data_IF_527475983090
#
_entry.id   IF_527475983090
#
_cell.length_a   1.000
_cell.length_b   1.000
_cell.length_c   1.000
_cell.angle_alpha   90.00
_cell.angle_beta   90.00
_cell.angle_gamma   90.00
#
_symmetry.space_group_name_H-M   'P 1'
#
loop_
_entity.id
_entity.type
_entity.pdbx_description
1 polymer ?
#
# COMPACT_ATOMS: atom_id res chain seq x y z
N UNK A 1 -20.32 -5.22 -2.56
CA UNK A 1 -18.99 -5.64 -2.63
C UNK A 1 -18.64 -7.04 -1.95
N UNK A 2 -18.59 -8.38 -2.02
CA UNK A 2 -18.90 -9.40 -1.28
C UNK A 2 -17.97 -9.64 -0.48
N UNK A 3 -17.86 -10.52 0.71
CA UNK A 3 -16.93 -10.72 1.85
C UNK A 3 -15.66 -11.56 0.77
N UNK A 4 -16.31 -11.98 -0.20
CA UNK A 4 -15.00 -12.79 -1.13
C UNK A 4 -13.72 -11.82 -1.77
N UNK A 5 -14.22 -10.52 -1.75
CA UNK A 5 -12.94 -9.71 -2.17
C UNK A 5 -12.23 -9.32 -0.92
N UNK A 6 -12.65 -8.85 0.36
CA UNK A 6 -12.02 -8.86 1.25
C UNK A 6 -11.16 -9.64 2.53
N UNK A 7 -11.74 -10.76 1.95
CA UNK A 7 -10.74 -12.17 2.17
C UNK A 7 -9.81 -12.41 0.64
N UNK A 8 -10.10 -12.47 -0.54
CA UNK A 8 -8.83 -11.93 -1.28
C UNK A 8 -8.03 -11.28 -1.35
N UNK A 9 -8.30 -10.14 -0.80
CA UNK A 9 -7.53 -9.13 -0.97
C UNK A 9 -6.70 -8.87 0.54
N UNK A 10 -7.35 -9.73 1.38
CA UNK A 10 -6.73 -9.83 3.03
C UNK A 10 -5.23 -10.76 2.87
N UNK A 11 -5.54 -12.00 1.85
CA UNK A 11 -4.69 -13.13 1.87
C UNK A 11 -3.48 -12.44 1.11
N UNK A 12 -3.90 -11.86 -0.23
CA UNK A 12 -2.93 -11.19 -0.93
C UNK A 12 -2.01 -10.19 -0.18
N UNK A 13 -2.80 -9.50 0.58
CA UNK A 13 -1.79 -8.51 1.58
C UNK A 13 -1.29 -9.38 2.45
N UNK A 14 -1.52 -10.12 3.00
CA UNK A 14 -0.73 -11.18 3.85
C UNK A 14 0.74 -11.79 2.66
N UNK A 15 0.37 -12.10 1.81
CA UNK A 15 1.41 -12.54 0.87
C UNK A 15 2.44 -11.54 0.79
N UNK A 16 2.24 -10.61 0.37
CA UNK A 16 3.21 -9.05 0.27
C UNK A 16 3.92 -8.53 1.23
N UNK A 17 3.25 -8.55 2.55
CA UNK A 17 3.91 -8.48 3.80
C UNK A 17 4.88 -9.55 4.17
N UNK A 18 4.58 -11.02 3.39
CA UNK A 18 5.37 -12.05 4.06
C UNK A 18 7.12 -11.72 3.02
N UNK A 19 6.67 -11.17 1.83
CA UNK A 19 7.78 -10.71 0.46
C UNK A 19 8.48 -9.70 1.49
N UNK A 20 8.10 -8.83 1.75
CA UNK A 20 8.50 -7.60 1.95
C UNK A 20 9.03 -8.03 3.15
N UNK A 21 8.61 -8.52 4.32
CA UNK A 21 9.53 -9.35 5.23
C UNK A 21 10.86 -9.84 5.20
N UNK A 22 10.86 -11.13 4.43
CA UNK A 22 12.00 -11.57 3.74
C UNK A 22 12.94 -10.85 3.11
N UNK A 23 12.41 -10.18 2.21
CA UNK A 23 13.49 -8.97 1.48
C UNK A 23 14.37 -8.04 2.23
N UNK A 24 13.51 -7.30 3.86
CA UNK A 24 13.95 -7.11 4.43
C UNK A 24 15.08 -7.89 5.11
N UNK A 25 15.21 -9.09 5.65
CA UNK A 25 16.04 -9.58 6.07
C UNK A 25 17.03 -10.08 4.99
N UNK A 26 16.89 -10.10 3.90
CA UNK A 26 17.65 -10.46 3.06
C UNK A 26 18.76 -8.76 2.69
N UNK A 27 18.50 -7.81 3.13
CA UNK A 27 18.74 -6.65 3.23
C UNK A 27 19.60 -6.59 4.35
N UNK A 28 19.53 -7.31 5.25
CA UNK A 28 20.35 -7.01 6.19
C UNK A 28 21.75 -7.99 6.29
N UNK A 29 21.76 -8.78 5.61
CA UNK A 29 22.52 -10.01 5.19
C UNK A 29 23.34 -9.23 4.05
N UNK A 30 22.88 -8.02 3.89
CA UNK A 30 24.12 -7.66 2.48
C UNK A 30 22.90 -6.96 1.52
N UNK A 31 23.81 -6.55 0.62
CA UNK A 31 23.21 -5.67 -0.53
C UNK A 31 22.00 -7.16 -1.24
N UNK A 32 20.95 -6.10 -1.98
CA UNK A 32 19.75 -7.27 -2.48
C UNK A 32 20.51 -7.33 -4.12
N UNK A 33 20.46 -8.73 -4.45
CA UNK A 33 20.51 -8.75 -5.74
C UNK A 33 19.35 -8.25 -6.79
N UNK A 34 20.02 -8.82 -8.00
CA UNK A 34 19.38 -7.70 -9.08
C UNK A 34 17.79 -8.34 -8.92
N UNK A 35 17.52 -9.83 -9.00
CA UNK A 35 16.54 -10.35 -8.66
C UNK A 35 15.84 -9.52 -7.18
N UNK A 36 16.12 -9.86 -5.99
CA UNK A 36 15.35 -9.61 -5.27
C UNK A 36 15.14 -8.13 -5.26
N UNK A 37 15.61 -6.76 -5.39
CA UNK A 37 15.69 -5.65 -5.73
C UNK A 37 14.37 -5.59 -6.39
N UNK A 38 14.56 -6.54 -7.60
CA UNK A 38 13.25 -6.46 -8.53
C UNK A 38 11.90 -6.75 -8.05
N UNK A 39 11.73 -7.37 -7.12
CA UNK A 39 11.12 -8.28 -5.95
C UNK A 39 10.60 -7.04 -5.22
N UNK A 40 11.66 -6.19 -4.44
CA UNK A 40 10.99 -5.43 -3.83
C UNK A 40 10.57 -4.36 -4.46
N UNK A 41 11.08 -4.10 -5.81
CA UNK A 41 10.00 -3.08 -6.22
C UNK A 41 8.65 -3.69 -6.54
N UNK A 42 8.15 -4.70 -6.91
CA UNK A 42 7.19 -5.20 -7.44
C UNK A 42 6.52 -5.20 -6.19
N UNK A 43 6.83 -5.60 -5.23
CA UNK A 43 6.12 -6.08 -3.27
C UNK A 43 5.86 -4.38 -3.17
N UNK A 44 6.56 -3.48 -3.33
CA UNK A 44 6.07 -2.25 -2.94
C UNK A 44 4.54 -1.33 -4.24
N UNK A 45 5.01 -1.58 -5.32
CA UNK A 45 4.39 -1.49 -6.49
C UNK A 45 2.89 -1.77 -5.65
N UNK A 46 2.73 -3.30 -5.73
CA UNK A 46 1.73 -3.93 -5.55
C UNK A 46 0.81 -3.20 -3.81
N UNK A 47 1.57 -3.71 -2.89
CA UNK A 47 1.41 -2.81 -1.79
C UNK A 47 0.28 -1.33 -1.73
N UNK A 48 0.86 -0.75 -2.56
CA UNK A 48 0.72 0.82 -3.10
C UNK A 48 -0.58 0.39 -3.59
N UNK A 49 -0.70 -0.25 -4.44
CA UNK A 49 -2.04 -0.60 -5.06
C UNK A 49 -2.96 -1.19 -4.46
N UNK A 50 -2.88 -1.72 -3.13
CA UNK A 50 -3.46 -2.90 -2.71
C UNK A 50 -4.01 -1.38 -1.20
N UNK A 51 -3.49 -0.42 -0.74
CA UNK A 51 -3.25 1.23 -0.46
C UNK A 51 -4.63 1.69 -1.01
N UNK A 52 -4.68 1.98 -2.09
CA UNK A 52 -4.96 2.50 -3.08
C UNK A 52 -6.53 2.24 -3.47
N UNK A 53 -6.89 0.59 -3.48
CA UNK A 53 -7.95 0.19 -3.19
C UNK A 53 -8.52 -0.38 -2.19
N UNK A 54 -7.99 -0.23 -1.14
CA UNK A 54 -8.53 -0.01 -0.24
C UNK A 54 -9.22 1.23 0.08
N UNK A 55 -8.17 2.20 -0.04
CA UNK A 55 -9.11 3.79 0.57
C UNK A 55 -10.39 4.48 -0.48
N UNK A 56 -9.92 3.68 -1.54
CA UNK A 56 -11.64 4.32 -3.01
C UNK A 56 -12.61 3.68 -2.03
N UNK A 57 -11.99 2.09 -1.39
CA UNK A 57 -13.46 1.19 -1.43
C UNK A 57 -13.97 2.01 0.34
N UNK A 58 -13.19 1.95 1.20
CA UNK A 58 -13.35 2.54 2.37
C UNK A 58 -14.48 4.53 2.49
N UNK A 59 -13.44 5.27 1.27
CA UNK A 59 -14.27 6.31 1.17
C UNK A 59 -15.16 5.71 0.63
N UNK A 60 -15.93 5.39 -0.30
CA UNK A 60 -17.41 4.67 -1.26
C UNK A 60 -17.85 4.49 -0.18
N UNK A 61 -17.44 3.34 0.92
CA UNK A 61 -18.44 2.91 2.11
C UNK A 61 -18.57 4.21 2.94
N UNK A 62 -18.15 5.18 3.35
CA UNK A 62 -18.31 6.52 4.09
C UNK A 62 -19.42 7.41 3.69
N UNK A 63 -19.08 7.61 2.04
CA UNK A 63 -19.75 8.93 1.12
C UNK A 63 -20.67 8.56 0.38
N UNK A 64 -20.99 7.11 0.24
CA UNK A 64 -21.72 6.79 -1.02
C UNK A 64 -21.49 7.40 -2.61
N UNK A 65 -20.46 8.42 -2.12
CA UNK A 65 -19.84 8.50 -4.08
C UNK A 65 -18.21 7.86 -4.06
N UNK A 66 -18.35 7.55 -5.62
CA UNK A 66 -17.21 6.97 -6.09
C UNK A 66 -15.73 8.46 -6.16
N UNK A 67 -14.60 8.13 -5.25
CA UNK A 67 -13.56 9.26 -5.50
C UNK A 67 -13.35 9.13 -7.12
N UNK A 68 -12.70 10.10 -7.83
CA UNK A 68 -12.59 10.36 -9.12
C UNK A 68 -11.03 9.99 -9.43
N UNK A 69 -10.35 9.48 -8.41
CA UNK A 69 -8.96 9.30 -8.35
C UNK A 69 -8.01 8.81 -7.13
N UNK A 70 -6.54 8.07 -7.04
CA UNK A 70 -6.50 7.41 -5.61
C UNK A 70 -6.26 8.89 -4.70
N UNK A 71 -6.03 10.66 -5.21
CA UNK A 71 -6.03 11.42 -4.45
C UNK A 71 -6.86 11.69 -3.48
N UNK A 72 -8.10 11.95 -4.27
CA UNK A 72 -9.87 12.04 -3.70
C UNK A 72 -10.16 11.54 -3.12
N UNK A 73 -9.63 9.70 -3.24
CA UNK A 73 -10.25 8.51 -2.29
C UNK A 73 -9.40 9.28 -0.39
N UNK A 74 -8.25 9.02 -0.68
CA UNK A 74 -7.05 9.65 0.53
C UNK A 74 -8.01 10.85 1.27
N UNK A 75 -8.22 11.67 0.60
CA UNK A 75 -8.43 13.13 0.67
C UNK A 75 -10.01 13.25 1.63
N UNK A 76 -11.11 11.87 0.69
CA UNK A 76 -12.05 11.80 2.03
C UNK A 76 -11.53 11.13 2.88
N UNK A 77 -11.00 10.44 2.80
CA UNK A 77 -10.57 9.40 4.30
C UNK A 77 -10.37 10.18 5.27
N UNK A 78 -9.26 11.15 5.00
CA UNK A 78 -9.24 12.44 6.07
C UNK A 78 -9.94 13.08 6.04
N UNK A 79 -10.45 14.11 5.79
CA UNK A 79 -11.71 14.67 5.68
C UNK A 79 -12.92 13.68 7.14
N UNK A 80 -12.74 12.74 6.56
CA UNK A 80 -13.67 11.71 7.34
C UNK A 80 -13.47 11.37 8.59
N UNK A 81 -12.12 11.70 9.24
CA UNK A 81 -11.00 11.60 10.45
C UNK A 81 -10.72 9.72 10.20
N UNK A 82 -9.90 9.85 9.52
CA UNK A 82 -8.97 8.59 9.62
C UNK A 82 -7.33 8.71 9.36
N UNK A 83 -7.64 8.93 11.30
CA UNK A 83 -6.25 9.09 11.27
C UNK A 83 -4.60 8.28 10.56
N UNK A 84 -4.71 7.25 10.00
CA UNK A 84 -3.60 6.93 9.74
C UNK A 84 -3.39 7.28 7.70
N UNK A 85 -4.34 8.08 7.48
CA UNK A 85 -4.62 8.43 6.26
C UNK A 85 -3.40 9.83 6.21
N UNK A 86 -3.60 10.38 7.47
CA UNK A 86 -2.85 11.69 8.52
C UNK A 86 -1.32 11.54 8.76
N UNK A 87 -1.25 10.36 9.10
CA UNK A 87 0.66 10.21 9.41
C UNK A 87 1.52 9.88 7.75
N UNK A 88 0.60 9.32 6.64
CA UNK A 88 1.29 8.98 5.67
C UNK A 88 1.21 10.10 4.12
N UNK A 89 2.42 10.56 4.23
CA UNK A 89 2.27 11.63 2.78
C UNK A 89 2.02 10.75 1.50
N UNK A 90 0.97 10.25 1.62
CA UNK A 90 0.02 9.78 -0.06
C UNK A 90 0.50 10.47 -1.02
N UNK A 91 0.44 11.68 -1.00
CA UNK A 91 0.81 12.35 -2.14
C UNK A 91 2.67 12.08 -3.01
N UNK A 92 3.51 11.60 -2.12
CA UNK A 92 4.90 10.73 -2.07
C UNK A 92 4.90 8.99 -2.43
N UNK A 93 4.05 8.82 -1.74
CA UNK A 93 3.56 7.31 -1.98
C UNK A 93 2.94 7.16 -3.27
N UNK A 94 1.79 7.42 -3.52
CA UNK A 94 1.31 7.49 -4.85
C UNK A 94 3.05 7.90 -6.02
N UNK A 95 2.85 8.92 -6.01
CA UNK A 95 4.47 9.26 -6.77
C UNK A 95 5.38 8.17 -6.71
N UNK A 96 5.85 7.88 -5.81
CA UNK A 96 7.04 6.35 -6.06
C UNK A 96 5.94 5.61 -6.67
N UNK A 97 4.70 5.03 -6.89
CA UNK A 97 4.90 4.00 -7.41
C UNK A 97 3.79 4.12 -9.01
N UNK A 98 3.65 5.93 -9.17
CA UNK A 98 3.89 6.23 -10.63
C UNK A 98 5.19 5.86 -10.94
N UNK A 99 6.46 6.48 -10.52
CA UNK A 99 8.11 6.12 -10.64
C UNK A 99 8.23 4.97 -11.29
N UNK A 100 8.07 3.55 -10.05
CA UNK A 100 8.40 2.69 -10.89
C UNK A 100 7.90 1.84 -11.44
N UNK A 101 6.27 2.52 -12.09
CA UNK A 101 5.75 1.85 -12.91
C UNK A 101 5.92 2.81 -14.71
N UNK A 102 6.22 4.13 -14.90
CA UNK A 102 6.43 4.92 -16.10
C UNK A 102 7.59 5.85 -15.83
N UNK A 103 8.12 5.88 -14.89
CA UNK A 103 9.85 6.70 -14.43
C UNK A 103 10.77 5.83 -14.08
N UNK A 104 10.55 4.65 -14.26
CA UNK A 104 11.63 3.67 -14.22
C UNK A 104 12.89 3.94 -14.30
N UNK A 105 13.45 4.48 -15.51
CA UNK A 105 14.26 5.08 -16.14
C UNK A 105 15.20 6.44 -14.97
N UNK A 106 14.22 6.53 -14.12
CA UNK A 106 14.99 7.66 -13.34
C UNK A 106 14.97 7.76 -11.98
N UNK A 107 14.15 6.53 -11.32
CA UNK A 107 14.28 5.71 -9.78
C UNK A 107 15.91 5.87 -9.50
N UNK A 108 15.80 6.20 -8.38
CA UNK A 108 17.52 6.32 -7.48
C UNK A 108 17.03 4.87 -6.99
N UNK A 109 18.24 3.91 -7.11
CA UNK A 109 17.33 2.38 -6.51
C UNK A 109 17.83 2.51 -5.25
N UNK A 110 18.70 3.46 -4.65
CA UNK A 110 18.64 3.68 -3.06
C UNK A 110 17.48 3.92 -2.34
N UNK A 111 16.46 4.39 -3.01
CA UNK A 111 15.48 5.42 -2.30
C UNK A 111 14.79 3.44 -1.82
N UNK A 112 14.58 2.73 -2.96
CA UNK A 112 13.83 1.10 -2.64
C UNK A 112 14.71 0.43 -1.51
N UNK A 113 15.80 0.68 -2.01
CA UNK A 113 16.80 -0.07 -0.54
C UNK A 113 16.30 0.15 0.45
N UNK A 114 16.33 1.56 0.36
CA UNK A 114 15.92 2.53 2.01
C UNK A 114 14.67 1.57 2.58
N UNK A 115 13.48 1.95 1.45
CA UNK A 115 12.01 2.11 2.58
C UNK A 115 12.06 0.32 2.26
N UNK A 116 12.97 -0.96 2.02
CA UNK A 116 12.75 -2.20 2.37
C UNK A 116 13.83 -2.33 3.71
N UNK A 117 15.14 -1.67 3.98
CA UNK A 117 15.95 -2.02 4.87
C UNK A 117 15.44 -1.02 6.08
N UNK A 118 14.37 -0.27 5.95
CA UNK A 118 14.42 0.39 6.91
C UNK A 118 12.58 -0.06 7.42
N UNK A 119 12.14 -0.85 6.66
CA UNK A 119 10.57 -1.08 7.02
C UNK A 119 9.79 0.26 6.84
N UNK A 120 10.10 0.80 6.26
CA UNK A 120 9.01 2.36 6.32
C UNK A 120 7.65 1.76 5.55
N UNK A 121 7.75 0.80 4.88
CA UNK A 121 6.60 0.28 4.36
C UNK A 121 5.61 -0.54 5.05
N UNK A 122 6.42 -0.69 6.57
CA UNK A 122 5.01 -1.21 7.10
C UNK A 122 4.07 -0.18 7.90
N UNK A 123 4.14 0.94 7.50
CA UNK A 123 2.96 1.82 7.43
C UNK A 123 1.79 1.60 6.62
N UNK A 124 2.07 1.69 5.12
CA UNK A 124 1.27 1.01 4.61
C UNK A 124 0.58 -0.30 4.70
N UNK A 125 1.23 -1.37 4.97
CA UNK A 125 0.72 -2.91 5.94
C UNK A 125 -0.37 -2.24 6.62
N UNK A 126 -0.08 -1.36 7.61
CA UNK A 126 -1.22 -1.12 9.00
C UNK A 126 -2.25 -0.30 8.48
N UNK A 127 -1.81 0.78 7.28
CA UNK A 127 -3.18 0.71 6.96
C UNK A 127 -4.06 -0.02 6.13
N UNK A 128 -3.30 -0.16 4.83
CA UNK A 128 -4.34 -1.62 4.50
C UNK A 128 -5.08 -2.64 5.22
N UNK A 129 -4.60 -3.12 6.48
CA UNK A 129 -4.94 -4.04 7.45
C UNK A 129 -6.13 -3.49 7.83
N UNK A 130 -5.88 -2.13 8.32
CA UNK A 130 -6.92 -1.58 9.60
C UNK A 130 -8.24 -1.22 8.21
N UNK A 131 -8.08 -0.76 7.03
CA UNK A 131 -8.86 -0.41 5.89
C UNK A 131 -9.83 -1.63 5.81
N UNK A 132 -9.30 -2.82 5.90
CA UNK A 132 -10.07 -4.23 5.56
C UNK A 132 -10.69 -4.71 6.68
N UNK A 133 -9.98 -4.46 7.52
CA UNK A 133 -10.99 -4.52 9.02
C UNK A 133 -12.26 -3.49 8.98
N UNK A 134 -12.26 -2.34 8.54
CA UNK A 134 -13.27 -1.12 8.74
C UNK A 134 -14.42 -1.86 7.52
N UNK A 135 -13.51 -2.18 6.25
CA UNK A 135 -15.08 -2.84 4.51
C UNK A 135 -15.47 -3.87 5.34
N UNK A 136 -15.06 -4.79 6.23
CA UNK A 136 -15.76 -5.65 6.59
C UNK A 136 -16.46 -5.37 7.95
N UNK A 137 -15.89 -4.51 8.72
CA UNK A 137 -17.35 -3.97 9.87
C UNK A 137 -18.70 -3.44 9.14
N UNK A 138 -17.98 -2.49 8.09
CA UNK A 138 -18.91 -1.56 7.54
C UNK A 138 -20.23 -2.51 6.55
N UNK A 139 -19.36 -3.47 5.96
CA UNK A 139 -20.73 -4.62 5.07
C UNK A 139 -20.73 -5.86 6.04
N UNK A 140 -21.33 -5.84 7.37
CA UNK A 140 -21.65 -6.75 8.00
C UNK A 140 -22.95 -6.25 8.77
N UNK A 141 -22.89 -5.03 8.49
CA UNK A 141 -23.76 -4.20 8.80
C UNK A 141 -25.36 -3.74 7.84
#
# INVERSE_FOLDING_TARGET
MDNTYIFSMTEHLAQIKCDLQGLTELSRQGALSRYEYKAAERSLQVLIEVCIGVAKHWSYALNKTAPADAYSAFEILSQQGVDEVNTISWKKIIGMRNALVHDYLNIEPEIIRLVIKQKTYDELVVFAEKGLVKLADILSE
#
